data_IF_794070312267
#
_entry.id   IF_794070312267
#
_cell.length_a   1.000
_cell.length_b   1.000
_cell.length_c   1.000
_cell.angle_alpha   90.00
_cell.angle_beta   90.00
_cell.angle_gamma   90.00
#
_symmetry.space_group_name_H-M   'P 1'
#
loop_
_entity.id
_entity.type
_entity.pdbx_description
1 polymer ?
#
# COMPACT_ATOMS: atom_id res chain seq x y z
N UNK A 1 3.33 -16.97 -4.84
CA UNK A 1 3.21 -15.99 -3.47
C UNK A 1 2.83 -14.72 -3.38
N UNK A 2 1.77 -13.95 -3.45
CA UNK A 2 2.04 -12.57 -2.89
C UNK A 2 2.19 -11.51 -2.09
N UNK A 3 3.28 -11.03 -2.49
CA UNK A 3 3.68 -10.44 -1.23
C UNK A 3 3.28 -8.91 -1.31
N UNK A 4 1.70 -8.57 -1.26
CA UNK A 4 1.41 -7.05 -1.90
C UNK A 4 1.37 -6.53 -0.22
N UNK A 5 2.34 -5.76 0.25
CA UNK A 5 2.64 -5.15 1.13
C UNK A 5 1.55 -3.73 0.64
N UNK A 6 0.81 -3.04 1.95
CA UNK A 6 0.31 -2.10 2.21
C UNK A 6 1.26 -0.72 1.66
N UNK A 7 1.15 0.12 1.09
CA UNK A 7 1.54 1.43 1.16
C UNK A 7 1.19 2.51 1.80
N UNK A 8 1.86 3.50 2.80
CA UNK A 8 0.80 4.21 3.08
C UNK A 8 0.82 5.48 2.22
N UNK A 9 0.21 5.96 1.64
CA UNK A 9 0.02 7.48 0.91
C UNK A 9 0.91 8.70 1.79
N UNK A 10 1.85 9.26 1.74
CA UNK A 10 2.00 10.65 2.18
C UNK A 10 1.96 12.07 1.46
N UNK A 11 2.06 11.52 0.35
CA UNK A 11 2.20 12.74 -1.06
C UNK A 11 1.52 12.46 -1.82
N UNK A 12 0.43 12.78 -2.62
CA UNK A 12 -0.21 12.97 -3.88
C UNK A 12 0.23 13.89 -4.56
N UNK A 13 0.44 13.60 -5.98
CA UNK A 13 0.48 15.21 -7.40
C UNK A 13 0.01 13.74 -8.64
N UNK A 14 -1.12 14.50 -8.62
CA UNK A 14 -1.60 14.04 -9.69
C UNK A 14 -2.36 12.40 -10.01
N UNK A 15 -1.41 11.72 -11.30
CA UNK A 15 -1.73 10.31 -10.85
C UNK A 15 -0.59 9.85 -10.26
N UNK A 16 0.22 10.43 -9.24
CA UNK A 16 1.14 9.70 -9.06
C UNK A 16 1.26 10.04 -7.37
N UNK A 17 2.12 9.27 -6.76
CA UNK A 17 1.72 9.53 -5.28
C UNK A 17 3.16 8.78 -4.32
N UNK A 18 3.18 9.71 -3.70
CA UNK A 18 4.85 8.72 -2.55
C UNK A 18 3.83 7.80 -1.69
N UNK A 19 4.42 6.72 -1.86
CA UNK A 19 3.91 5.43 -0.51
C UNK A 19 5.08 5.54 0.39
N UNK A 20 4.81 4.87 1.73
CA UNK A 20 5.71 4.71 2.48
C UNK A 20 5.38 3.14 3.23
N UNK A 21 5.87 2.39 3.14
CA UNK A 21 6.19 0.97 4.07
C UNK A 21 7.49 0.52 4.46
N UNK A 22 7.12 0.15 6.02
CA UNK A 22 8.40 -0.09 6.67
C UNK A 22 9.46 1.01 6.34
N UNK A 23 9.17 2.19 6.47
CA UNK A 23 10.61 3.30 6.19
C UNK A 23 10.65 3.63 5.29
N UNK A 24 10.49 2.39 3.98
CA UNK A 24 10.54 2.97 2.48
C UNK A 24 9.62 3.57 2.23
N UNK A 25 10.10 4.50 1.32
CA UNK A 25 9.06 5.44 0.67
C UNK A 25 9.60 5.40 -1.27
N UNK A 26 8.03 5.23 -1.78
CA UNK A 26 8.32 4.60 -2.89
C UNK A 26 7.20 5.37 -4.17
N UNK A 27 7.39 6.01 -5.10
CA UNK A 27 7.08 6.74 -6.04
C UNK A 27 5.78 5.72 -6.81
N UNK A 28 4.48 5.87 -6.88
CA UNK A 28 3.39 4.89 -6.70
C UNK A 28 2.46 5.70 -7.90
N UNK A 29 2.30 4.96 -8.89
CA UNK A 29 1.49 5.45 -9.87
C UNK A 29 -0.34 4.80 -9.34
N UNK A 30 -1.21 5.77 -9.52
CA UNK A 30 -2.48 5.71 -8.43
C UNK A 30 -3.63 6.20 -9.74
N UNK A 31 -3.09 6.07 -10.78
CA UNK A 31 -4.05 5.68 -11.79
C UNK A 31 -5.47 5.10 -11.52
N UNK A 32 -5.80 3.74 -11.43
CA UNK A 32 -6.39 2.88 -10.92
C UNK A 32 -7.40 3.39 -9.48
N UNK A 33 -6.49 4.14 -8.55
CA UNK A 33 -7.46 4.48 -7.74
C UNK A 33 -8.37 5.45 -7.85
N UNK A 34 -9.38 5.47 -7.05
CA UNK A 34 -10.49 6.30 -7.17
C UNK A 34 -10.37 6.82 -6.00
N UNK A 35 -10.58 8.57 -5.74
CA UNK A 35 -10.32 8.95 -4.89
C UNK A 35 -9.31 8.81 -4.22
N UNK A 36 -8.03 9.12 -4.44
CA UNK A 36 -6.96 9.06 -3.32
C UNK A 36 -6.76 9.97 -2.54
N UNK A 37 -6.19 9.73 -1.52
CA UNK A 37 -5.84 11.14 -0.64
C UNK A 37 -5.01 10.07 0.36
N UNK A 38 -4.32 11.40 0.85
CA UNK A 38 -3.09 11.36 2.00
C UNK A 38 -3.67 10.37 2.86
N UNK A 39 -2.83 9.15 3.38
CA UNK A 39 -3.00 8.97 4.46
C UNK A 39 -3.94 7.38 3.94
N UNK A 40 -4.50 7.38 2.73
CA UNK A 40 -4.82 6.05 2.69
C UNK A 40 -3.92 4.60 2.39
N UNK A 41 -4.54 3.80 2.54
CA UNK A 41 -3.50 2.78 2.28
C UNK A 41 -3.95 1.84 1.08
N UNK A 42 -2.92 1.54 0.14
CA UNK A 42 -3.25 0.86 -1.33
C UNK A 42 -1.93 -0.38 -1.19
N UNK A 43 -2.81 -1.03 -2.29
CA UNK A 43 -1.82 -2.60 -2.44
C UNK A 43 -1.15 -1.83 -3.87
N UNK A 44 0.26 -2.15 -4.09
CA UNK A 44 1.06 -1.41 -4.75
C UNK A 44 1.55 -2.98 -5.42
N UNK A 45 1.62 -3.09 -7.05
CA UNK A 45 2.47 -4.28 -7.25
C UNK A 45 2.89 -3.48 -9.30
N UNK A 46 4.09 -3.78 -9.02
CA UNK A 46 4.66 -3.55 -10.41
C UNK A 46 4.87 -1.67 -10.58
N UNK A 47 4.97 -1.03 -9.57
CA UNK A 47 4.49 0.23 -9.47
C UNK A 47 3.55 0.85 -9.24
N UNK A 48 2.23 0.06 -9.77
CA UNK A 48 0.75 0.40 -9.99
C UNK A 48 0.08 0.04 -8.63
N UNK A 49 -0.46 1.45 -7.75
CA UNK A 49 -1.05 1.06 -6.62
C UNK A 49 -2.93 0.39 -7.55
N UNK A 50 -2.79 -0.98 -7.50
CA UNK A 50 -3.83 -1.49 -7.58
C UNK A 50 -5.74 -1.67 -6.66
N UNK A 51 -5.47 -1.43 -5.86
CA UNK A 51 -5.97 -1.65 -4.73
C UNK A 51 -6.00 -0.66 -3.55
N UNK A 52 -7.01 0.19 -3.07
CA UNK A 52 -7.23 0.81 -2.03
C UNK A 52 -8.30 0.33 -0.99
N UNK A 53 -7.34 0.21 0.21
CA UNK A 53 -7.88 -0.42 1.29
C UNK A 53 -7.85 0.75 2.70
N UNK A 54 -8.73 0.16 3.64
CA UNK A 54 -8.91 1.14 4.88
C UNK A 54 -7.75 0.95 6.01
N UNK A 55 -7.68 1.55 6.85
CA UNK A 55 -6.53 1.48 7.52
C UNK A 55 -6.54 0.29 8.05
N UNK A 56 -7.77 -0.44 8.75
CA UNK A 56 -7.92 -1.42 9.71
C UNK A 56 -7.62 -2.70 8.70
N UNK A 57 -7.80 -2.72 7.07
CA UNK A 57 -7.67 -4.08 6.40
C UNK A 57 -6.03 -4.07 6.38
N UNK A 58 -5.41 -2.69 6.19
CA UNK A 58 -3.84 -2.82 5.91
C UNK A 58 -3.22 -3.45 6.89
N UNK A 59 -3.62 -3.08 8.41
CA UNK A 59 -3.32 -3.24 9.74
C UNK A 59 -3.88 -5.23 9.50
N UNK A 60 -4.80 -5.42 9.83
CA UNK A 60 -5.28 -7.01 9.23
C UNK A 60 -4.21 -7.84 8.60
N UNK A 61 -4.01 -7.19 7.01
CA UNK A 61 -3.49 -7.84 6.11
C UNK A 61 -1.53 -8.04 6.55
N UNK A 62 -0.92 -7.23 7.53
CA UNK A 62 0.69 -6.76 8.03
C UNK A 62 0.56 -7.97 8.71
N UNK A 63 -0.54 -7.98 9.51
CA UNK A 63 -0.54 -8.91 10.54
C UNK A 63 -0.27 -10.52 10.12
N UNK A 64 -1.22 -10.63 9.10
CA UNK A 64 -1.52 -11.84 8.42
C UNK A 64 -0.44 -12.28 8.00
N UNK A 65 0.78 -11.59 6.85
CA UNK A 65 1.75 -11.48 6.28
C UNK A 65 2.89 -12.29 7.19
N UNK A 66 3.17 -11.59 8.53
CA UNK A 66 4.00 -11.51 9.86
C UNK A 66 3.57 -12.89 10.00
N UNK A 67 2.65 -13.33 10.40
CA UNK A 67 1.85 -14.72 11.20
C UNK A 67 2.65 -15.94 10.17
N UNK A 68 2.42 -15.55 8.49
CA UNK A 68 2.79 -16.59 8.03
C UNK A 68 4.08 -16.84 8.00
N UNK A 69 4.99 -15.49 7.79
CA UNK A 69 6.54 -15.62 7.50
C UNK A 69 6.65 -16.43 9.04
N UNK A 70 5.95 -16.00 10.60
CA UNK A 70 6.39 -16.87 11.34
C UNK A 70 6.18 -18.16 11.38
N UNK A 71 5.19 -18.75 10.98
CA UNK A 71 4.49 -20.30 10.72
C UNK A 71 5.47 -21.00 10.29
N UNK A 72 6.87 -20.47 9.16
CA UNK A 72 7.03 -21.60 8.53
C UNK A 72 8.29 -22.06 9.17
#
# INVERSE_FOLDING_TARGET
MCLAIPFQLVQIEGNTAIGEAAGVQRRIRIDFIREPQVGDYVIVHAGFAIEKMNEQQALDNLEAISEAANAV
#
